data_IF_596337367593
#
_entry.id   IF_596337367593
#
_cell.length_a   1.000
_cell.length_b   1.000
_cell.length_c   1.000
_cell.angle_alpha   90.00
_cell.angle_beta   90.00
_cell.angle_gamma   90.00
#
_symmetry.space_group_name_H-M   'P 1'
#
loop_
_entity.id
_entity.type
_entity.pdbx_description
1 polymer ?
#
# COMPACT_ATOMS: atom_id res chain seq x y z
N UNK A 1 -31.40 21.00 14.38
CA UNK A 1 -31.10 20.20 15.79
C UNK A 1 -30.08 18.41 15.32
N UNK A 2 -31.01 18.13 14.39
CA UNK A 2 -30.79 16.36 13.49
C UNK A 2 -29.80 16.50 12.75
N UNK A 3 -29.63 18.22 11.76
CA UNK A 3 -28.34 18.23 10.61
C UNK A 3 -26.65 18.33 11.33
N UNK A 4 -26.57 18.60 12.62
CA UNK A 4 -25.24 18.38 12.95
C UNK A 4 -24.98 16.89 13.39
N UNK A 5 -26.03 15.99 14.07
CA UNK A 5 -25.89 14.78 14.55
C UNK A 5 -26.02 14.07 13.44
N UNK A 6 -26.29 14.70 12.00
CA UNK A 6 -25.97 13.55 11.24
C UNK A 6 -24.72 14.03 10.27
N UNK A 7 -24.28 15.15 10.77
CA UNK A 7 -22.99 15.50 9.99
C UNK A 7 -21.94 14.82 10.82
N UNK A 8 -22.15 15.02 11.75
CA UNK A 8 -21.18 13.76 13.00
C UNK A 8 -21.27 12.53 12.71
N UNK A 9 -22.50 12.23 12.46
CA UNK A 9 -22.33 10.45 12.08
C UNK A 9 -21.50 10.18 10.69
N UNK A 10 -21.62 11.14 9.94
CA UNK A 10 -21.25 10.89 8.72
C UNK A 10 -19.33 11.12 8.58
N UNK A 11 -18.91 11.36 9.77
CA UNK A 11 -17.73 11.55 9.68
C UNK A 11 -16.99 9.94 10.40
N UNK A 12 -17.90 9.45 11.15
CA UNK A 12 -17.48 8.26 11.57
C UNK A 12 -17.87 6.75 10.68
N UNK A 13 -18.86 7.24 9.91
CA UNK A 13 -19.03 5.94 8.82
C UNK A 13 -19.11 6.51 7.68
N UNK A 14 -18.19 7.00 7.25
CA UNK A 14 -17.60 7.25 5.68
C UNK A 14 -17.87 6.02 4.64
N UNK A 15 -19.54 6.05 4.29
CA UNK A 15 -19.93 5.30 3.03
C UNK A 15 -18.60 5.40 2.28
N UNK A 16 -18.14 4.20 1.26
CA UNK A 16 -16.66 4.37 0.86
C UNK A 16 -17.21 5.30 -0.97
N UNK A 17 -18.74 5.10 -1.16
CA UNK A 17 -19.02 6.23 -1.89
C UNK A 17 -18.70 7.69 -2.04
N UNK A 18 -18.70 8.04 -0.51
CA UNK A 18 -18.58 9.61 -0.30
C UNK A 18 -17.10 10.05 -0.11
N UNK A 19 -16.26 8.67 -0.32
CA UNK A 19 -15.06 9.09 0.04
C UNK A 19 -14.35 9.49 -1.13
N UNK A 20 -13.42 11.48 -1.52
CA UNK A 20 -12.92 11.59 -2.70
C UNK A 20 -12.28 10.89 -3.01
N UNK A 21 -12.14 11.46 -4.28
CA UNK A 21 -11.08 10.49 -5.53
C UNK A 21 -10.04 10.18 -4.88
N UNK A 22 -9.22 10.93 -4.30
CA UNK A 22 -8.30 10.86 -3.40
C UNK A 22 -8.37 9.85 -2.75
N UNK A 23 -9.10 9.93 -2.03
CA UNK A 23 -8.93 9.18 -0.95
C UNK A 23 -9.46 7.33 -0.90
N UNK A 24 -9.98 7.15 -2.17
CA UNK A 24 -10.03 5.76 -2.75
C UNK A 24 -9.18 5.40 -2.96
N UNK A 25 -7.91 6.19 -3.94
CA UNK A 25 -6.89 5.90 -4.39
C UNK A 25 -5.47 5.54 -3.45
N UNK A 26 -5.65 5.53 -1.87
CA UNK A 26 -4.84 6.01 -0.95
C UNK A 26 -4.47 4.55 -0.34
N UNK A 27 -3.88 4.25 0.03
CA UNK A 27 -2.92 3.25 1.27
C UNK A 27 -2.78 3.94 1.95
N UNK A 28 -3.01 3.86 3.48
CA UNK A 28 -2.30 4.41 4.66
C UNK A 28 -1.45 3.11 5.70
N UNK A 29 -0.15 3.51 5.77
CA UNK A 29 0.33 2.46 6.30
C UNK A 29 1.15 3.31 7.45
N UNK A 30 1.26 2.60 9.11
CA UNK A 30 1.88 2.85 9.69
C UNK A 30 3.70 2.73 9.74
N UNK A 31 4.28 3.04 10.60
CA UNK A 31 5.86 3.11 11.15
C UNK A 31 6.43 1.60 11.36
N UNK A 32 5.51 0.51 11.13
CA UNK A 32 6.34 -0.66 11.15
C UNK A 32 5.68 -1.30 10.01
N UNK A 33 4.79 -0.21 8.87
CA UNK A 33 4.82 -0.66 7.38
C UNK A 33 3.39 -1.47 7.51
N UNK A 34 2.41 -1.89 8.32
CA UNK A 34 0.90 -2.09 8.19
C UNK A 34 0.12 -2.01 7.62
N UNK A 35 -0.71 -1.83 7.13
CA UNK A 35 -1.63 -1.59 6.40
C UNK A 35 -2.89 -0.45 7.30
N UNK A 36 -2.78 0.54 7.22
CA UNK A 36 -4.05 0.70 8.09
C UNK A 36 -5.10 1.26 7.84
N UNK A 37 -5.20 1.89 6.12
CA UNK A 37 -6.40 2.33 5.58
C UNK A 37 -6.02 1.95 4.19
N UNK A 38 -7.24 1.57 3.22
CA UNK A 38 -7.59 0.56 1.99
C UNK A 38 -8.16 1.14 1.28
N UNK A 39 -8.18 2.06 0.53
CA UNK A 39 -9.09 2.66 -1.07
C UNK A 39 -9.48 1.48 -1.76
N UNK A 40 -11.02 1.58 -1.72
CA UNK A 40 -11.79 0.73 -3.09
C UNK A 40 -10.87 1.00 -4.68
N UNK A 41 -10.72 2.41 -5.09
CA UNK A 41 -10.26 2.71 -6.13
C UNK A 41 -8.65 1.59 -5.67
N UNK A 42 -7.64 1.72 -4.91
CA UNK A 42 -6.54 0.33 -5.11
C UNK A 42 -7.08 -1.43 -5.12
N UNK A 43 -8.08 -1.79 -4.32
CA UNK A 43 -8.56 -2.90 -4.82
C UNK A 43 -9.10 -3.04 -6.20
N UNK A 44 -9.53 -1.78 -7.23
CA UNK A 44 -9.80 -2.45 -8.22
C UNK A 44 -8.40 -2.53 -8.92
N UNK A 45 -7.63 -1.91 -9.28
CA UNK A 45 -5.66 -2.24 -9.50
C UNK A 45 -5.79 -3.44 -9.21
N UNK A 46 -5.28 -3.54 -8.28
CA UNK A 46 -4.25 -4.52 -7.33
C UNK A 46 -5.60 -6.68 -6.73
N UNK A 47 -6.78 -5.80 -6.80
CA UNK A 47 -7.63 -6.88 -6.07
C UNK A 47 -7.67 -7.25 -5.06
N UNK A 48 -6.75 -7.17 -4.51
CA UNK A 48 -7.34 -7.34 -2.66
C UNK A 48 -8.28 -5.78 -2.47
N UNK A 49 -8.88 -6.57 -1.34
CA UNK A 49 -10.38 -5.91 -0.43
C UNK A 49 -9.86 -5.47 0.77
N UNK A 50 -10.34 -4.63 1.25
CA UNK A 50 -9.95 -3.82 2.53
C UNK A 50 -9.57 -4.72 3.69
N UNK A 51 -11.13 -6.01 3.55
CA UNK A 51 -10.81 -6.97 4.59
C UNK A 51 -9.88 -7.77 4.71
N UNK A 52 -9.09 -7.79 3.18
CA UNK A 52 -7.95 -8.58 3.27
C UNK A 52 -6.42 -8.14 3.52
N UNK A 53 -6.48 -6.91 3.65
CA UNK A 53 -5.19 -6.30 3.22
C UNK A 53 -4.84 -5.21 5.07
N UNK A 54 -6.16 -4.56 5.56
CA UNK A 54 -5.78 -3.81 6.45
C UNK A 54 -5.22 -4.61 7.78
N UNK A 55 -4.14 -4.37 8.31
CA UNK A 55 -4.28 -4.89 9.67
C UNK A 55 -2.83 -6.11 9.59
N UNK A 56 -2.78 -5.90 8.08
CA UNK A 56 -1.41 -6.98 6.99
C UNK A 56 -0.21 -5.90 6.81
N UNK A 57 0.98 -6.53 6.93
CA UNK A 57 2.31 -5.88 6.08
C UNK A 57 2.01 -5.31 4.74
N UNK A 58 2.99 -4.44 4.27
CA UNK A 58 2.56 -4.18 2.75
C UNK A 58 3.19 -5.41 2.26
N UNK A 59 3.48 -6.53 2.34
CA UNK A 59 4.09 -7.50 1.67
C UNK A 59 3.55 -8.28 1.27
N UNK A 60 1.73 -7.62 1.26
CA UNK A 60 0.80 -8.56 0.88
C UNK A 60 0.79 -7.87 -0.84
N UNK A 61 1.01 -6.34 -1.38
CA UNK A 61 1.16 -6.34 -2.36
C UNK A 61 2.85 -6.05 -2.85
N UNK A 62 3.96 -5.91 -2.05
CA UNK A 62 4.89 -5.73 -2.85
C UNK A 62 5.50 -7.75 -3.60
N UNK A 63 5.99 -7.20 -4.24
CA UNK A 63 6.83 -8.40 -5.36
C UNK A 63 7.79 -8.88 -4.18
N UNK A 64 7.54 -10.38 -4.28
CA UNK A 64 8.72 -10.79 -3.01
C UNK A 64 10.08 -10.14 -3.27
N UNK A 65 10.45 -10.31 -4.10
CA UNK A 65 11.86 -10.41 -4.77
C UNK A 65 12.55 -8.94 -4.52
N UNK A 66 11.19 -7.64 -4.31
CA UNK A 66 11.65 -6.45 -3.95
C UNK A 66 11.21 -6.23 -2.73
N UNK A 67 10.83 -7.18 -2.13
CA UNK A 67 10.79 -6.57 -0.38
C UNK A 67 12.44 -6.11 0.12
N UNK A 68 13.27 -6.79 0.24
CA UNK A 68 14.31 -6.01 0.79
C UNK A 68 14.93 -4.92 0.54
N UNK A 69 14.71 -4.40 -1.05
CA UNK A 69 15.11 -2.82 -1.25
C UNK A 69 13.80 -2.04 -1.11
N UNK A 70 12.44 -2.50 -0.69
CA UNK A 70 11.67 -1.83 -0.31
C UNK A 70 11.80 -1.17 0.94
N UNK A 71 12.06 -2.44 1.81
CA UNK A 71 11.99 -2.52 3.46
C UNK A 71 13.10 -1.48 4.08
N UNK A 72 14.33 -1.60 2.91
CA UNK A 72 15.97 -0.85 3.17
C UNK A 72 15.45 0.79 3.19
N UNK A 73 14.58 1.29 1.82
CA UNK A 73 13.91 2.39 1.29
C UNK A 73 12.72 2.86 2.60
N UNK A 74 11.97 2.23 2.85
CA UNK A 74 10.90 2.42 3.65
C UNK A 74 11.79 3.02 5.27
N UNK A 75 12.42 2.11 5.83
CA UNK A 75 13.07 1.97 7.16
C UNK A 75 13.88 3.39 6.96
N UNK A 76 14.82 3.97 5.80
CA UNK A 76 15.39 4.98 5.31
C UNK A 76 14.19 6.06 5.70
N UNK A 77 13.37 6.43 5.04
CA UNK A 77 12.27 6.91 5.02
C UNK A 77 11.80 7.63 6.42
N UNK A 78 11.72 6.26 6.84
CA UNK A 78 10.67 6.60 8.69
C UNK A 78 11.94 7.29 9.29
N UNK A 79 12.99 7.10 9.47
CA UNK A 79 14.26 7.21 9.78
C UNK A 79 14.94 9.07 9.61
N UNK A 80 14.26 9.29 8.68
CA UNK A 80 14.99 10.65 7.56
C UNK A 80 13.97 11.74 7.69
N UNK A 81 12.57 10.94 7.91
CA UNK A 81 11.33 11.72 8.27
C UNK A 81 10.98 12.72 6.56
N UNK A 82 11.61 12.37 5.19
CA UNK A 82 11.35 12.51 4.29
C UNK A 82 12.25 11.54 2.87
N UNK A 83 10.91 11.60 1.76
CA UNK A 83 11.15 11.28 0.44
C UNK A 83 11.20 11.82 -0.48
N UNK A 84 11.83 11.38 -1.61
CA UNK A 84 12.17 12.00 -2.88
C UNK A 84 10.57 12.73 -3.38
N UNK A 85 10.74 13.66 -3.37
CA UNK A 85 9.41 14.64 -4.13
C UNK A 85 9.42 13.90 -5.54
N UNK A 86 7.93 13.90 -5.82
CA UNK A 86 7.31 13.52 -7.22
C UNK A 86 6.67 11.99 -6.91
N UNK A 87 6.35 11.84 -8.25
CA UNK A 87 5.96 10.96 -8.81
C UNK A 87 6.67 9.30 -8.45
N UNK A 88 6.46 8.02 -8.31
CA UNK A 88 7.24 7.38 -7.98
C UNK A 88 6.42 5.48 -9.45
N UNK A 89 7.45 5.07 -9.66
CA UNK A 89 7.23 3.99 -10.15
C UNK A 89 6.93 2.77 -9.28
N UNK A 90 5.92 2.23 -8.74
CA UNK A 90 6.15 1.10 -8.29
C UNK A 90 5.36 -0.18 -8.41
N UNK A 91 6.21 -1.03 -8.77
CA UNK A 91 6.00 -2.57 -8.63
C UNK A 91 4.71 -2.73 -7.61
N UNK A 92 3.67 -2.96 -7.98
CA UNK A 92 2.69 -4.08 -7.18
C UNK A 92 2.02 -5.59 -7.34
N UNK A 93 2.12 -6.01 -6.46
CA UNK A 93 1.83 -7.58 -6.97
C UNK A 93 -0.04 -7.79 -6.79
N UNK A 94 -0.39 -7.84 -7.71
CA UNK A 94 -1.94 -8.36 -7.67
C UNK A 94 -2.42 -9.71 -7.45
N UNK A 95 -3.60 -9.86 -6.36
CA UNK A 95 -4.47 -10.98 -6.19
C UNK A 95 -4.47 -11.93 -6.87
N UNK A 96 -3.99 -11.50 -8.08
CA UNK A 96 -4.02 -13.17 -9.43
C UNK A 96 -2.81 -13.61 -9.64
N UNK A 97 -1.32 -12.99 -9.15
CA UNK A 97 -0.32 -12.94 -9.05
C UNK A 97 0.40 -12.31 -10.34
N UNK A 98 -0.73 -11.51 -10.82
CA UNK A 98 0.35 -10.13 -11.91
C UNK A 98 0.47 -9.37 -11.08
N UNK A 99 2.04 -8.52 -11.82
CA UNK A 99 2.59 -7.62 -10.98
C UNK A 99 2.52 -6.03 -12.04
N UNK A 100 1.50 -4.86 -11.67
CA UNK A 100 1.43 -3.59 -12.32
C UNK A 100 2.40 -3.05 -11.86
N UNK A 101 2.94 -1.65 -12.91
CA UNK A 101 3.66 -0.63 -12.26
C UNK A 101 2.72 0.39 -12.23
N UNK A 102 2.38 0.97 -10.60
CA UNK A 102 1.23 1.65 -10.79
C UNK A 102 2.53 2.70 -10.41
N UNK A 103 1.61 4.59 -10.70
CA UNK A 103 2.07 5.34 -10.52
C UNK A 103 2.06 6.16 -8.99
N UNK A 104 2.60 6.33 -8.09
CA UNK A 104 2.16 6.77 -6.75
C UNK A 104 2.88 7.97 -6.28
N UNK A 105 2.45 9.04 -5.64
CA UNK A 105 2.93 9.67 -4.56
C UNK A 105 3.06 9.26 -3.25
N UNK A 106 4.38 9.37 -1.97
CA UNK A 106 3.98 8.61 -1.09
C UNK A 106 4.29 10.67 -0.43
N UNK A 107 3.26 10.32 0.69
CA UNK A 107 3.92 11.50 1.83
C UNK A 107 3.74 10.64 3.08
N UNK A 108 4.63 11.57 3.96
CA UNK A 108 5.12 10.64 5.51
C UNK A 108 4.40 11.80 6.48
N UNK A 109 3.59 10.83 7.08
CA UNK A 109 2.89 11.37 8.49
C UNK A 109 3.89 11.83 9.37
N UNK A 110 3.86 12.71 10.17
CA UNK A 110 4.85 13.43 11.26
C UNK A 110 3.76 12.83 12.34
N UNK A 111 5.22 12.41 13.27
CA UNK A 111 5.15 11.95 14.77
C UNK A 111 4.95 13.12 15.52
N UNK A 112 4.56 13.00 16.83
CA UNK A 112 4.28 13.59 17.44
C UNK A 112 5.47 13.88 18.62
N UNK A 113 6.76 12.72 18.47
CA UNK A 113 8.16 12.89 18.98
C UNK A 113 8.98 13.67 17.83
N UNK A 114 8.93 14.15 16.45
CA UNK A 114 9.63 14.81 15.79
C UNK A 114 9.63 13.83 14.26
N UNK A 115 9.71 12.47 14.88
CA UNK A 115 9.79 11.29 13.89
C UNK A 115 9.14 11.28 12.80
N UNK A 116 8.72 10.16 12.48
CA UNK A 116 7.66 9.33 11.17
C UNK A 116 6.48 8.77 11.51
N UNK A 117 5.70 8.71 11.76
CA UNK A 117 4.36 7.86 12.01
C UNK A 117 3.93 6.63 11.15
N UNK A 118 4.59 6.95 10.13
CA UNK A 118 3.86 6.26 8.78
C UNK A 118 3.98 7.25 7.30
N UNK A 119 3.28 6.62 6.48
CA UNK A 119 2.86 6.88 5.18
C UNK A 119 1.75 6.77 4.30
N UNK A 120 1.08 7.78 3.53
CA UNK A 120 -0.31 7.67 2.53
C UNK A 120 0.49 7.67 1.41
N UNK A 121 0.18 6.53 0.97
CA UNK A 121 0.41 6.44 -0.66
C UNK A 121 -0.93 6.45 -1.37
N UNK A 122 -0.73 7.23 -2.25
CA UNK A 122 -1.57 7.80 -2.93
C UNK A 122 -1.20 7.42 -4.86
N UNK A 123 -2.41 6.26 -5.67
CA UNK A 123 -2.34 6.00 -6.98
C UNK A 123 -2.42 6.95 -7.45
N UNK A 124 -1.62 7.50 -8.56
CA UNK A 124 -2.51 8.49 -9.50
C UNK A 124 -2.52 7.99 -11.10
N UNK A 125 -2.20 6.57 -11.27
CA UNK A 125 -2.55 6.19 -12.16
C UNK A 125 -1.66 4.37 -12.48
N UNK A 126 -1.93 3.48 -13.28
CA UNK A 126 -1.30 2.37 -13.28
C UNK A 126 -0.75 2.29 -15.30
N UNK A 127 0.21 2.12 -14.74
CA UNK A 127 1.32 2.19 -16.34
C UNK A 127 0.57 0.54 -16.75
N UNK A 128 1.13 0.18 -18.12
CA UNK A 128 0.93 -0.74 -18.52
C UNK A 128 1.10 -2.21 -18.05
N UNK A 129 0.73 -3.21 -17.95
CA UNK A 129 0.57 -4.53 -16.94
C UNK A 129 2.24 -4.74 -17.18
N UNK A 130 3.43 -5.39 -16.94
CA UNK A 130 4.78 -5.88 -16.73
C UNK A 130 4.54 -6.62 -17.52
N UNK A 131 4.87 -6.95 -19.43
CA UNK A 131 4.41 -7.45 -19.94
C UNK A 131 5.77 -8.89 -19.99
N UNK A 132 6.32 -9.18 -18.73
CA UNK A 132 7.60 -9.99 -19.30
C UNK A 132 6.96 -11.65 -18.58
N UNK A 133 7.11 -12.69 -19.87
CA UNK A 133 7.24 -13.75 -19.55
C UNK A 133 8.09 -14.76 -18.61
N UNK A 134 9.78 -13.50 -19.09
CA UNK A 134 10.99 -14.00 -18.63
C UNK A 134 10.73 -13.22 -16.66
N UNK A 135 10.02 -12.76 -16.56
CA UNK A 135 9.59 -11.93 -15.27
C UNK A 135 9.31 -13.03 -14.07
N UNK A 136 8.05 -13.49 -14.88
CA UNK A 136 6.98 -14.73 -14.64
C UNK A 136 8.31 -15.70 -13.37
N UNK A 137 8.86 -16.28 -14.83
CA UNK A 137 9.77 -17.56 -14.67
C UNK A 137 10.77 -17.23 -13.69
N UNK A 138 11.59 -15.87 -13.85
CA UNK A 138 12.20 -15.62 -12.59
C UNK A 138 12.00 -15.31 -11.35
N UNK A 139 10.58 -15.13 -10.88
CA UNK A 139 9.82 -14.66 -9.57
C UNK A 139 8.90 -16.08 -9.28
N UNK A 140 9.22 -16.96 -10.08
CA UNK A 140 7.95 -18.43 -9.17
C UNK A 140 8.58 -18.98 -8.79
N UNK A 141 10.52 -19.27 -8.32
CA UNK A 141 10.93 -19.93 -7.13
C UNK A 141 11.27 -18.83 -5.69
N UNK A 142 10.93 -17.81 -6.15
CA UNK A 142 11.11 -16.52 -5.19
C UNK A 142 9.75 -16.71 -4.80
N UNK A 143 8.48 -16.90 -5.23
CA UNK A 143 6.74 -16.96 -5.06
C UNK A 143 6.69 -17.86 -4.01
N UNK A 144 7.51 -19.33 -4.46
CA UNK A 144 7.87 -20.40 -3.65
C UNK A 144 7.62 -20.29 -1.97
N UNK A 145 9.22 -19.99 -2.11
CA UNK A 145 10.09 -19.48 -1.01
C UNK A 145 9.64 -18.98 -0.54
N UNK A 146 8.48 -17.38 -0.78
CA UNK A 146 8.05 -16.66 -0.02
C UNK A 146 6.94 -17.12 0.77
N UNK A 147 6.21 -18.23 0.11
CA UNK A 147 4.70 -18.92 0.57
C UNK A 147 5.47 -19.51 1.79
N UNK A 148 6.38 -20.56 1.88
CA UNK A 148 7.03 -20.72 2.98
C UNK A 148 7.05 -20.11 4.37
N UNK A 149 7.48 -18.79 3.97
CA UNK A 149 8.44 -17.76 4.67
C UNK A 149 7.02 -16.67 5.29
N UNK A 150 6.26 -16.85 4.72
CA UNK A 150 5.24 -16.12 5.24
C UNK A 150 4.40 -17.12 6.51
N UNK A 151 4.15 -17.87 6.19
CA UNK A 151 3.91 -19.25 7.48
C UNK A 151 4.80 -19.06 9.10
N UNK A 152 6.02 -18.77 8.43
CA UNK A 152 6.94 -18.84 9.72
C UNK A 152 6.88 -17.22 10.00
N UNK A 153 6.76 -16.04 9.45
CA UNK A 153 6.95 -14.49 9.46
C UNK A 153 5.60 -13.52 9.04
N UNK A 154 4.61 -13.60 9.69
CA UNK A 154 3.67 -12.64 9.20
C UNK A 154 3.93 -11.27 9.03
N UNK A 155 4.85 -10.92 9.48
CA UNK A 155 5.21 -9.41 9.87
C UNK A 155 6.62 -9.39 9.10
N UNK A 156 6.91 -9.39 7.87
CA UNK A 156 8.50 -8.70 7.12
C UNK A 156 8.74 -10.19 6.57
#
# INVERSE_FOLDING_TARGET
MDELATGAYRKQGMDASEATPDQRATVTVDREGIIRQWGDAVTGVVGFSADETVGCSLNVVIPPVLRPLHWWGFDRAMKRGRMSDGKLKVPALCKDGRIVVAHATIELIPGKDGGTDGGVVTFVGVGAPWQGKAWRAALAPLNAAHRISQRVRPNR
#
